data_IF_374701784885
#
_entry.id   IF_374701784885
#
_cell.length_a   1.000
_cell.length_b   1.000
_cell.length_c   1.000
_cell.angle_alpha   90.00
_cell.angle_beta   90.00
_cell.angle_gamma   90.00
#
_symmetry.space_group_name_H-M   'P 1'
#
loop_
_entity.id
_entity.type
_entity.pdbx_description
1 polymer ?
#
# COMPACT_ATOMS: atom_id res chain seq x y z
N UNK A 1 -11.22 -3.54 7.92
CA UNK A 1 -12.46 -3.68 6.72
C UNK A 1 -12.73 -2.67 5.70
N UNK A 2 -13.51 -2.84 4.75
CA UNK A 2 -13.94 -1.54 3.80
C UNK A 2 -14.81 -0.79 4.36
N UNK A 3 -14.91 0.49 4.16
CA UNK A 3 -16.02 1.27 4.71
C UNK A 3 -17.45 0.68 4.41
N UNK A 4 -18.00 -0.02 3.15
CA UNK A 4 -19.48 0.05 2.94
C UNK A 4 -19.48 -1.45 3.56
N UNK A 5 -18.63 -2.67 4.00
CA UNK A 5 -18.86 -3.68 4.69
C UNK A 5 -19.20 -3.25 6.34
N UNK A 6 -18.78 -1.83 6.87
CA UNK A 6 -19.20 -1.71 8.02
C UNK A 6 -20.26 -0.93 8.10
N UNK A 7 -20.68 -0.21 6.60
CA UNK A 7 -21.98 0.55 6.55
C UNK A 7 -22.83 -1.16 6.43
N UNK A 8 -23.06 -2.09 6.29
CA UNK A 8 -23.83 -2.69 5.51
C UNK A 8 -24.36 -2.57 4.39
N UNK A 9 -23.78 -1.74 3.61
CA UNK A 9 -24.14 -1.77 2.14
C UNK A 9 -23.95 -2.03 1.03
N UNK A 10 -22.83 -3.18 1.25
CA UNK A 10 -22.76 -4.49 0.28
C UNK A 10 -23.71 -4.35 -0.48
N UNK A 11 -23.25 -4.55 -1.92
CA UNK A 11 -24.32 -5.00 -2.95
C UNK A 11 -23.60 -6.62 -2.78
N UNK A 12 -24.09 -7.71 -2.51
CA UNK A 12 -24.20 -9.25 -2.59
C UNK A 12 -24.10 -9.73 -3.99
N UNK A 13 -24.52 -8.88 -4.98
CA UNK A 13 -25.18 -9.77 -5.97
C UNK A 13 -23.88 -9.09 -6.83
N UNK A 14 -23.37 -7.85 -6.83
CA UNK A 14 -22.49 -7.75 -7.91
C UNK A 14 -20.50 -7.77 -7.36
N UNK A 15 -20.29 -8.54 -8.18
CA UNK A 15 -18.60 -9.41 -7.94
C UNK A 15 -17.94 -8.16 -7.86
N UNK A 16 -18.07 -6.92 -8.40
CA UNK A 16 -16.79 -5.94 -8.68
C UNK A 16 -17.42 -5.33 -7.27
N UNK A 17 -18.17 -5.08 -6.43
CA UNK A 17 -18.16 -4.63 -5.17
C UNK A 17 -17.18 -5.54 -4.25
N UNK A 18 -16.46 -6.93 -4.74
CA UNK A 18 -16.30 -7.90 -3.46
C UNK A 18 -14.76 -7.31 -3.88
N UNK A 19 -14.61 -7.04 -4.99
CA UNK A 19 -13.33 -7.04 -5.82
C UNK A 19 -12.90 -5.75 -5.14
N UNK A 20 -13.58 -4.40 -4.92
CA UNK A 20 -13.06 -3.10 -4.59
C UNK A 20 -12.88 -3.32 -3.21
N UNK A 21 -13.58 -4.33 -1.98
CA UNK A 21 -13.03 -4.65 -1.10
C UNK A 21 -11.89 -5.20 -0.92
N UNK A 22 -11.57 -6.12 -1.56
CA UNK A 22 -10.09 -6.60 -1.41
C UNK A 22 -8.96 -5.83 -2.21
N UNK A 23 -8.70 -4.37 -2.63
CA UNK A 23 -8.50 -3.51 -3.13
C UNK A 23 -7.77 -2.87 -2.05
N UNK A 24 -9.20 -2.51 -1.17
CA UNK A 24 -9.03 -1.41 0.07
C UNK A 24 -8.29 -2.14 1.50
N UNK A 25 -8.01 -3.39 1.15
CA UNK A 25 -7.64 -4.26 2.05
C UNK A 25 -6.22 -4.33 1.94
N UNK A 26 -6.25 -4.92 0.58
CA UNK A 26 -4.46 -4.96 0.26
C UNK A 26 -3.83 -3.17 0.10
N UNK A 27 -4.80 -2.21 -0.06
CA UNK A 27 -3.88 -1.15 0.43
C UNK A 27 -3.18 -0.80 2.02
N UNK A 28 -4.34 -2.04 2.77
CA UNK A 28 -3.84 -1.29 4.38
C UNK A 28 -2.18 -2.22 4.44
N UNK A 29 -2.05 -3.87 4.42
CA UNK A 29 -0.85 -4.41 3.89
C UNK A 29 0.11 -3.64 2.67
N UNK A 30 0.08 -3.10 1.86
CA UNK A 30 1.04 -2.20 1.26
C UNK A 30 1.42 -1.10 2.46
N UNK A 31 0.59 -0.29 2.93
CA UNK A 31 1.27 0.75 4.22
C UNK A 31 2.10 -0.19 5.00
N UNK A 32 1.14 -1.26 5.88
CA UNK A 32 2.15 -1.91 6.35
C UNK A 32 3.62 -2.31 6.01
N UNK A 33 3.57 -2.94 4.85
CA UNK A 33 4.80 -3.10 4.14
C UNK A 33 5.60 -2.21 3.97
N UNK A 34 5.35 -0.90 3.61
CA UNK A 34 6.12 0.55 3.17
C UNK A 34 6.50 0.80 4.82
N UNK A 35 5.93 0.66 6.18
CA UNK A 35 6.44 1.29 6.97
C UNK A 35 7.77 0.20 7.39
N UNK A 36 7.71 -0.66 6.45
CA UNK A 36 8.78 -1.80 7.40
C UNK A 36 10.04 -1.12 6.04
N UNK A 37 9.96 -0.34 5.32
CA UNK A 37 10.86 -0.10 4.47
C UNK A 37 12.16 0.64 5.05
N UNK A 38 13.17 0.46 4.83
CA UNK A 38 14.46 1.36 5.28
C UNK A 38 14.94 2.42 4.97
N UNK A 39 13.93 2.53 3.66
CA UNK A 39 14.85 3.40 2.61
C UNK A 39 14.08 5.10 3.43
N UNK A 40 12.97 4.56 4.37
CA UNK A 40 11.95 5.07 4.45
C UNK A 40 12.32 6.17 5.76
N UNK A 41 13.73 5.65 6.41
CA UNK A 41 14.17 6.13 7.52
C UNK A 41 14.29 5.58 8.81
N UNK A 42 14.25 5.80 9.98
CA UNK A 42 14.26 4.66 11.10
C UNK A 42 13.30 3.94 11.17
N UNK A 43 13.12 2.50 11.13
CA UNK A 43 12.01 1.46 10.96
C UNK A 43 11.62 1.59 12.39
N UNK A 44 10.55 2.32 12.42
CA UNK A 44 9.63 2.06 13.77
C UNK A 44 9.41 0.42 14.19
N UNK A 45 8.86 0.27 15.46
CA UNK A 45 8.64 -1.06 15.90
C UNK A 45 7.24 -1.37 15.18
N UNK A 46 7.03 -2.31 14.87
CA UNK A 46 5.86 -3.15 13.92
C UNK A 46 4.29 -2.23 14.93
N UNK A 47 3.50 -1.99 13.96
CA UNK A 47 2.05 -1.35 14.62
C UNK A 47 1.07 -2.09 13.10
N UNK A 48 -0.20 -2.53 13.83
CA UNK A 48 -0.95 -2.54 13.09
C UNK A 48 -1.57 -1.04 11.99
N UNK A 49 -2.71 -1.15 10.95
CA UNK A 49 -2.88 -0.38 10.16
C UNK A 49 -4.32 -0.14 11.65
N UNK A 50 -3.57 1.66 11.88
CA UNK A 50 -4.73 2.06 13.18
C UNK A 50 -4.48 1.47 14.31
N UNK A 51 -3.02 0.89 14.88
CA UNK A 51 -2.76 0.58 15.88
C UNK A 51 -2.86 1.70 17.08
N UNK A 52 -2.49 2.86 16.48
CA UNK A 52 -2.34 3.93 17.55
C UNK A 52 -3.76 4.37 18.01
N UNK A 53 -4.77 4.27 17.40
CA UNK A 53 -6.15 4.73 17.34
C UNK A 53 -7.25 3.48 18.03
N UNK A 54 -6.80 2.11 18.74
CA UNK A 54 -7.54 1.27 18.52
C UNK A 54 -7.45 0.63 19.35
N UNK A 55 -7.57 -0.26 20.29
CA UNK A 55 -7.16 -1.12 21.43
C UNK A 55 -6.87 -2.36 20.82
N UNK A 56 -6.49 -3.19 21.60
CA UNK A 56 -5.95 -4.72 20.94
C UNK A 56 -7.17 -5.27 20.63
N UNK A 57 -8.37 -5.34 21.04
CA UNK A 57 -9.45 -5.80 20.02
C UNK A 57 -10.43 -4.39 19.39
N UNK A 58 -9.95 -4.30 18.46
CA UNK A 58 -11.11 -3.25 17.98
C UNK A 58 -12.80 -4.00 18.19
N UNK A 59 -14.12 -3.26 18.81
CA UNK A 59 -15.22 -3.86 18.43
C UNK A 59 -15.87 -2.92 16.86
N UNK A 60 -16.84 -3.43 16.19
CA UNK A 60 -17.07 -3.44 14.67
C UNK A 60 -17.51 -1.45 14.98
N UNK A 61 -18.45 -1.29 16.06
CA UNK A 61 -18.21 -0.06 16.10
C UNK A 61 -17.16 0.95 15.56
N UNK A 62 -16.37 0.62 16.95
CA UNK A 62 -15.19 1.93 16.43
C UNK A 62 -14.81 1.53 15.44
N UNK A 63 -14.58 0.53 14.70
CA UNK A 63 -13.68 0.46 13.16
C UNK A 63 -14.83 1.81 12.32
N UNK A 64 -16.33 1.53 12.79
CA UNK A 64 -17.37 2.66 12.19
C UNK A 64 -16.71 3.70 12.35
N UNK A 65 -16.74 4.33 13.50
CA UNK A 65 -16.43 5.74 13.60
C UNK A 65 -15.18 6.18 13.23
N UNK A 66 -13.74 5.27 13.31
CA UNK A 66 -12.64 5.67 12.99
C UNK A 66 -12.53 6.06 11.29
N UNK A 67 -13.41 4.72 10.65
CA UNK A 67 -12.85 4.54 9.50
C UNK A 67 -14.48 5.34 8.55
N UNK A 68 -15.69 5.29 9.10
CA UNK A 68 -16.76 6.03 8.26
C UNK A 68 -16.74 7.31 8.65
N UNK A 69 -16.72 7.76 9.74
CA UNK A 69 -17.38 9.00 10.33
C UNK A 69 -16.34 9.80 10.36
N UNK A 70 -14.81 9.52 11.03
CA UNK A 70 -13.82 10.07 10.93
C UNK A 70 -12.82 9.96 9.69
N UNK A 71 -13.60 9.06 9.14
CA UNK A 71 -12.80 8.89 7.70
C UNK A 71 -11.12 9.10 7.72
N UNK A 72 -11.11 8.06 9.03
CA UNK A 72 -9.32 7.64 9.39
C UNK A 72 -9.25 6.88 8.28
N UNK A 73 -7.71 7.25 7.89
CA UNK A 73 -6.66 5.97 7.26
C UNK A 73 -5.23 6.15 8.08
N UNK A 74 -4.58 5.33 8.14
CA UNK A 74 -3.21 5.08 8.67
C UNK A 74 -2.59 6.35 7.99
N UNK A 75 -1.42 7.00 8.91
CA UNK A 75 -0.81 8.04 8.58
C UNK A 75 0.56 7.50 7.55
N UNK A 76 0.31 8.09 6.65
CA UNK A 76 1.79 8.34 5.77
C UNK A 76 2.74 9.62 5.91
N UNK A 77 3.86 9.38 6.98
CA UNK A 77 4.77 10.09 7.40
C UNK A 77 5.13 10.77 6.12
N UNK A 78 5.46 12.09 6.21
CA UNK A 78 6.27 12.93 5.71
C UNK A 78 7.72 12.26 4.75
N UNK A 79 8.41 11.65 5.97
CA UNK A 79 9.95 10.72 5.56
C UNK A 79 9.38 9.90 4.04
N UNK A 80 8.06 9.57 4.03
CA UNK A 80 8.23 7.93 3.34
C UNK A 80 8.16 9.06 1.73
N UNK A 81 7.77 10.05 1.20
CA UNK A 81 7.11 10.92 0.92
C UNK A 81 8.75 11.67 0.13
N UNK A 82 9.98 11.78 0.73
CA UNK A 82 11.23 12.10 0.20
C UNK A 82 11.41 11.29 -1.03
N UNK A 83 11.62 9.67 -1.21
CA UNK A 83 11.86 8.73 -1.88
C UNK A 83 10.86 8.94 -3.51
N UNK A 84 11.12 9.08 -4.48
CA UNK A 84 10.62 8.87 -5.52
C UNK A 84 9.21 8.03 -5.21
N UNK A 85 10.15 7.13 -5.83
CA UNK A 85 9.61 5.49 -5.75
C UNK A 85 8.53 5.18 -4.09
N UNK A 86 8.72 5.70 -3.24
CA UNK A 86 8.11 5.96 -2.06
C UNK A 86 6.89 6.71 -2.57
N UNK A 87 7.05 7.61 -2.70
CA UNK A 87 6.33 9.01 -2.59
C UNK A 87 5.15 7.59 -3.92
N UNK A 88 5.40 7.62 -5.33
CA UNK A 88 4.40 7.13 -5.76
C UNK A 88 3.87 5.23 -5.09
N UNK A 89 4.68 5.17 -4.53
CA UNK A 89 4.21 4.00 -3.51
C UNK A 89 2.41 4.22 -2.63
N UNK A 90 3.26 5.61 -2.01
CA UNK A 90 1.79 6.27 -1.05
C UNK A 90 0.57 6.84 -2.01
N UNK A 91 1.02 7.18 -3.25
CA UNK A 91 -0.41 7.73 -3.66
C UNK A 91 -1.03 6.60 -4.55
N UNK A 92 -0.26 5.48 -4.87
CA UNK A 92 -1.14 4.24 -5.16
C UNK A 92 -1.63 4.03 -4.16
N UNK A 93 -1.39 3.64 -2.87
CA UNK A 93 -2.02 3.24 -1.42
C UNK A 93 -3.22 4.07 -1.23
N UNK A 94 -2.74 5.57 -1.79
CA UNK A 94 -3.84 6.75 -1.32
C UNK A 94 -5.72 6.53 -2.04
N UNK A 95 -5.05 5.90 -3.36
CA UNK A 95 -5.95 6.30 -4.40
C UNK A 95 -6.56 4.50 -4.33
N UNK A 96 -6.25 3.34 -3.57
CA UNK A 96 -6.57 1.74 -3.75
C UNK A 96 -7.77 1.81 -2.17
N UNK A 97 -7.11 2.60 -1.55
CA UNK A 97 -8.03 2.53 0.10
C UNK A 97 -8.91 4.13 0.10
N UNK A 98 -10.08 4.07 -1.24
CA UNK A 98 -10.52 5.76 -1.09
C UNK A 98 -11.89 4.98 -0.43
N UNK A 99 -12.58 5.86 -0.12
CA UNK A 99 -13.67 5.65 0.51
C UNK A 99 -14.88 4.98 -0.40
N UNK A 100 -15.17 5.50 -1.73
CA UNK A 100 -16.00 5.18 -2.20
C UNK A 100 -15.25 4.32 -3.57
N UNK A 101 -16.16 2.87 -3.34
CA UNK A 101 -15.77 1.34 -4.11
C UNK A 101 -15.10 2.34 -5.26
N UNK A 102 -15.91 3.06 -6.15
CA UNK A 102 -15.85 3.52 -7.48
C UNK A 102 -14.50 3.82 -7.94
N UNK A 103 -14.02 4.88 -6.47
CA UNK A 103 -13.30 5.25 -7.31
C UNK A 103 -11.42 4.87 -6.80
N UNK A 104 -11.75 3.69 -6.50
CA UNK A 104 -10.82 2.67 -5.98
C UNK A 104 -9.69 2.04 -7.62
N UNK A 105 -9.11 1.91 -7.51
CA UNK A 105 -7.78 1.63 -8.41
C UNK A 105 -8.21 -0.16 -8.80
N UNK A 106 -8.29 -0.69 -9.73
CA UNK A 106 -8.65 -2.19 -9.97
C UNK A 106 -6.88 -2.22 -9.57
N UNK A 107 -7.19 -4.12 -9.13
CA UNK A 107 -6.02 -4.46 -8.91
C UNK A 107 -5.39 -4.83 -10.29
N UNK A 108 -5.83 -4.83 -11.46
CA UNK A 108 -4.97 -4.38 -12.50
C UNK A 108 -4.13 -3.37 -12.99
N UNK A 109 -4.91 -2.63 -12.61
CA UNK A 109 -4.39 -0.76 -12.65
C UNK A 109 -3.15 -0.65 -11.68
N UNK A 110 -3.23 -1.41 -10.33
CA UNK A 110 -1.76 -1.49 -9.36
C UNK A 110 -1.17 -2.37 -9.95
N UNK A 111 -1.19 -3.43 -10.62
CA UNK A 111 -0.35 -4.22 -10.69
C UNK A 111 0.86 -3.29 -11.66
N UNK A 112 -0.30 -2.80 -13.18
CA UNK A 112 0.46 -2.00 -14.12
C UNK A 112 1.51 -0.59 -13.09
N UNK A 113 0.74 -0.38 -12.25
CA UNK A 113 1.54 0.74 -11.48
C UNK A 113 3.33 0.20 -11.27
N UNK A 114 2.88 -1.02 -10.53
CA UNK A 114 3.91 -1.80 -9.69
C UNK A 114 4.46 -2.60 -10.67
N UNK A 115 4.45 -2.61 -12.00
CA UNK A 115 5.49 -2.97 -13.20
C UNK A 115 6.15 -1.59 -13.56
N UNK A 116 5.12 -0.47 -13.83
CA UNK A 116 6.23 0.73 -14.06
C UNK A 116 7.15 1.05 -12.79
N UNK A 117 6.89 0.70 -11.99
CA UNK A 117 8.01 1.49 -10.66
C UNK A 117 9.04 0.54 -10.82
N UNK A 118 9.02 -0.66 -11.25
CA UNK A 118 10.18 -1.47 -10.95
C UNK A 118 11.31 -1.49 -12.66
N UNK A 119 9.96 -0.93 -13.27
CA UNK A 119 10.75 -0.83 -14.67
C UNK A 119 11.40 0.71 -14.74
N UNK A 120 11.30 1.59 -14.01
CA UNK A 120 12.17 2.67 -13.65
C UNK A 120 13.34 2.71 -12.91
N UNK A 121 13.12 1.38 -12.02
CA UNK A 121 14.56 1.68 -11.20
C UNK A 121 15.50 0.61 -12.12
N UNK A 122 15.34 -0.10 -13.53
CA UNK A 122 15.90 -0.48 -14.26
C UNK A 122 16.75 0.37 -15.13
N UNK A 123 16.19 1.25 -15.75
CA UNK A 123 16.80 2.16 -16.62
C UNK A 123 17.91 2.85 -15.43
N UNK A 124 17.63 3.42 -14.50
CA UNK A 124 18.84 4.50 -14.35
C UNK A 124 19.74 3.01 -13.90
N UNK A 125 19.90 2.10 -13.89
CA UNK A 125 21.22 1.19 -13.82
C UNK A 125 22.13 0.91 -14.91
N UNK A 126 21.03 1.55 -16.10
CA UNK A 126 21.59 1.13 -17.12
C UNK A 126 22.30 2.74 -18.08
N UNK A 127 22.19 3.92 -16.92
CA UNK A 127 22.52 5.27 -17.48
C UNK A 127 23.69 5.30 -16.42
N UNK A 128 23.81 5.26 -15.50
CA UNK A 128 24.91 5.51 -14.60
C UNK A 128 26.24 4.79 -14.75
N UNK A 129 26.58 4.05 -15.79
CA UNK A 129 27.54 3.80 -16.42
C UNK A 129 28.60 4.85 -16.79
N UNK A 130 28.69 5.81 -15.92
CA UNK A 130 29.97 6.64 -16.04
C UNK A 130 30.15 6.87 -14.64
N UNK A 131 30.98 6.31 -14.10
CA UNK A 131 31.94 6.89 -12.85
C UNK A 131 31.90 6.61 -11.60
N UNK A 132 32.04 5.86 -10.54
CA UNK A 132 32.64 5.82 -9.37
C UNK A 132 32.88 4.79 -8.38
N UNK A 133 33.42 4.00 -7.82
CA UNK A 133 33.01 3.71 -6.72
C UNK A 133 32.92 4.26 -4.90
N UNK A 134 32.35 3.37 -4.32
CA UNK A 134 32.39 3.88 -2.71
C UNK A 134 31.14 4.55 -2.02
N UNK A 135 30.40 3.37 -1.67
CA UNK A 135 29.65 3.07 -0.39
C UNK A 135 28.59 2.55 -0.35
N UNK A 136 28.94 0.90 0.18
CA UNK A 136 28.25 -0.27 0.71
C UNK A 136 27.51 0.31 1.76
N UNK A 137 25.97 0.38 1.27
CA UNK A 137 24.82 0.82 2.21
C UNK A 137 23.90 -0.07 1.19
N UNK A 138 23.01 -0.82 2.12
CA UNK A 138 22.07 -1.66 1.45
C UNK A 138 21.14 -0.93 0.95
N UNK A 139 21.23 -1.06 -0.75
CA UNK A 139 20.14 0.06 -1.66
C UNK A 139 19.13 0.09 -1.58
N UNK A 140 18.92 1.08 -1.51
CA UNK A 140 16.90 1.31 -1.44
C UNK A 140 15.93 0.72 -2.12
N UNK A 141 17.09 0.64 -3.73
CA UNK A 141 16.76 0.31 -5.06
C UNK A 141 16.07 -1.19 -4.48
N UNK A 142 16.93 -1.77 -3.41
CA UNK A 142 17.03 -3.82 -3.64
C UNK A 142 15.48 -3.94 -2.63
N UNK A 143 15.03 -3.01 -2.00
CA UNK A 143 13.93 -2.86 -0.75
C UNK A 143 13.17 -2.74 -1.93
N UNK A 144 12.46 -1.56 -2.41
CA UNK A 144 11.28 -1.62 -3.19
C UNK A 144 11.49 -2.52 -4.58
N UNK A 145 12.64 -3.30 -4.94
CA UNK A 145 12.21 -4.67 -5.87
C UNK A 145 12.00 -5.77 -4.61
N UNK A 146 11.84 -5.82 -3.33
CA UNK A 146 11.56 -6.87 -2.97
C UNK A 146 10.04 -6.57 -2.30
N UNK A 147 9.66 -5.79 -2.31
CA UNK A 147 8.11 -4.88 -2.16
C UNK A 147 7.39 -5.46 -3.18
N UNK A 148 8.00 -5.15 -4.51
CA UNK A 148 7.30 -5.42 -6.58
C UNK A 148 7.34 -6.92 -6.30
N UNK A 149 8.63 -7.48 -6.37
CA UNK A 149 8.55 -9.18 -6.16
C UNK A 149 7.61 -10.09 -5.39
N UNK A 150 7.23 -9.38 -4.22
CA UNK A 150 6.06 -10.23 -3.57
C UNK A 150 5.01 -9.78 -3.97
N UNK A 151 4.73 -8.32 -4.05
CA UNK A 151 3.20 -7.90 -4.81
C UNK A 151 3.27 -8.86 -6.05
N UNK A 152 4.15 -9.35 -6.72
CA UNK A 152 4.16 -10.12 -8.29
C UNK A 152 3.87 -11.25 -7.75
N UNK A 153 4.45 -12.14 -6.53
CA UNK A 153 3.81 -13.16 -6.13
C UNK A 153 2.48 -12.84 -5.58
N UNK A 154 2.21 -12.34 -4.81
CA UNK A 154 1.09 -12.12 -4.01
C UNK A 154 -0.23 -11.99 -4.49
N UNK A 155 -0.57 -10.77 -5.28
CA UNK A 155 -1.39 -10.77 -6.42
C UNK A 155 -2.37 -12.17 -6.84
N UNK A 156 -1.67 -12.71 -7.69
CA UNK A 156 -2.38 -13.82 -8.05
C UNK A 156 -3.32 -14.86 -7.20
N UNK A 157 -2.64 -14.84 -6.15
CA UNK A 157 -3.14 -15.23 -4.65
C UNK A 157 -4.68 -14.80 -4.21
N UNK A 158 -4.34 -13.18 -3.72
CA UNK A 158 -5.49 -12.57 -3.60
C UNK A 158 -6.71 -12.27 -4.57
N UNK A 159 -6.55 -12.60 -5.98
CA UNK A 159 -7.53 -12.50 -6.50
C UNK A 159 -8.46 -13.57 -7.08
N UNK A 160 -7.81 -14.81 -6.26
CA UNK A 160 -8.50 -16.13 -6.88
C UNK A 160 -9.45 -16.76 -5.22
N UNK A 161 -9.34 -15.88 -4.25
CA UNK A 161 -9.95 -16.81 -3.28
C UNK A 161 -11.02 -15.58 -2.92
#
# INVERSE_FOLDING_TARGET
MAPEVLESRVNLEDLESFKQMDVYSMALVLWEMASRCEVVGEVKNYELPFGSKVQEQPCVDTMRDIVLHGRGRPEIPSSWLVHQGMRFLCDTITECWDHDPEARLTAHCVAERFNLMAQMDCDDILNNNTDNEASKTASPEAEICIITKSISGTIPVLVIT
#
